data_IF_815289269649
#
_entry.id   IF_815289269649
#
_cell.length_a   1.000
_cell.length_b   1.000
_cell.length_c   1.000
_cell.angle_alpha   90.00
_cell.angle_beta   90.00
_cell.angle_gamma   90.00
#
_symmetry.space_group_name_H-M   'P 1'
#
loop_
_entity.id
_entity.type
_entity.pdbx_description
1 polymer ?
#
# COMPACT_ATOMS: atom_id res chain seq x y z
N UNK A 1 10.37 -12.97 5.76
CA UNK A 1 10.77 -11.82 6.22
C UNK A 1 9.46 -10.94 6.78
N UNK A 2 9.28 -10.58 8.04
CA UNK A 2 8.37 -10.38 8.73
C UNK A 2 7.58 -8.83 7.93
N UNK A 3 6.37 -8.75 7.70
CA UNK A 3 6.17 -7.39 7.08
C UNK A 3 5.48 -6.47 8.35
N UNK A 4 6.29 -5.22 8.05
CA UNK A 4 6.00 -4.61 9.00
C UNK A 4 4.16 -4.32 9.05
N UNK A 5 4.13 -3.96 10.16
CA UNK A 5 2.67 -3.61 10.45
C UNK A 5 1.60 -2.55 10.05
N UNK A 6 2.35 -1.50 9.79
CA UNK A 6 1.62 -0.94 8.62
C UNK A 6 1.67 -2.07 7.02
N UNK A 7 2.42 -2.50 6.61
CA UNK A 7 2.24 -3.00 5.40
C UNK A 7 1.25 -4.28 5.87
N UNK A 8 1.18 -5.13 6.67
CA UNK A 8 0.38 -5.89 7.03
C UNK A 8 -1.27 -5.43 7.03
N UNK A 9 -1.71 -4.60 7.90
CA UNK A 9 -2.64 -3.70 7.96
C UNK A 9 -3.28 -3.28 6.45
N UNK A 10 -2.13 -2.80 5.16
CA UNK A 10 -2.59 -1.86 4.10
C UNK A 10 -3.19 -3.45 3.24
N UNK A 11 -2.38 -4.35 3.20
CA UNK A 11 -2.48 -5.90 2.48
C UNK A 11 -3.78 -6.59 3.40
N UNK A 12 -4.52 -6.11 4.36
CA UNK A 12 -5.51 -7.08 4.94
C UNK A 12 -6.83 -6.17 4.24
N UNK A 13 -6.71 -5.33 3.53
CA UNK A 13 -7.71 -4.25 3.25
C UNK A 13 -8.26 -5.09 2.14
N UNK A 14 -9.58 -4.78 2.11
CA UNK A 14 -10.33 -5.49 0.90
C UNK A 14 -10.63 -4.23 -0.11
N UNK A 15 -10.88 -4.24 -1.21
CA UNK A 15 -11.09 -3.04 -2.64
C UNK A 15 -12.42 -2.42 -1.63
N UNK A 16 -13.11 -2.38 -1.71
CA UNK A 16 -14.29 -1.31 -1.11
C UNK A 16 -13.23 -0.34 0.13
N UNK A 17 -12.72 -1.05 0.95
CA UNK A 17 -11.79 -0.09 1.99
C UNK A 17 -10.85 0.01 1.73
N UNK A 18 -10.44 0.34 0.86
CA UNK A 18 -9.33 1.33 0.17
C UNK A 18 -9.62 2.66 -0.10
N UNK A 19 -11.12 3.08 -0.31
CA UNK A 19 -11.30 4.36 -0.31
C UNK A 19 -11.16 4.93 0.73
N UNK A 20 -11.73 4.99 2.03
CA UNK A 20 -11.49 5.01 3.42
C UNK A 20 -9.92 4.90 3.60
N UNK A 21 -9.37 4.31 3.83
CA UNK A 21 -8.12 4.07 3.56
C UNK A 21 -7.11 5.14 2.98
N UNK A 22 -7.42 5.73 1.92
CA UNK A 22 -6.71 6.74 0.89
C UNK A 22 -7.07 8.08 1.71
N UNK A 23 -8.36 8.40 1.77
CA UNK A 23 -8.89 9.54 2.76
C UNK A 23 -7.88 9.49 3.84
N UNK A 24 -8.29 8.72 4.66
CA UNK A 24 -7.42 8.60 6.02
C UNK A 24 -6.16 9.24 6.04
N UNK A 25 -5.40 8.10 5.34
CA UNK A 25 -3.91 8.47 4.92
C UNK A 25 -3.22 9.52 4.37
N UNK A 26 -4.56 10.38 3.22
CA UNK A 26 -4.14 11.44 2.82
C UNK A 26 -3.77 13.03 3.97
N UNK A 27 -4.50 12.48 5.05
CA UNK A 27 -5.45 13.15 6.48
C UNK A 27 -4.21 13.23 7.06
N UNK A 28 -3.48 12.18 7.30
CA UNK A 28 -2.35 11.67 8.49
C UNK A 28 -1.26 12.53 7.52
N UNK A 29 -1.00 12.74 6.47
CA UNK A 29 0.35 13.16 5.76
C UNK A 29 -0.21 14.59 5.35
N UNK A 30 -0.87 15.28 5.95
CA UNK A 30 -1.48 16.79 5.12
C UNK A 30 -1.62 16.63 3.80
N UNK A 31 -1.71 15.68 3.20
CA UNK A 31 -2.23 16.19 1.53
C UNK A 31 -3.47 16.41 1.58
N UNK A 32 -3.86 17.26 0.86
CA UNK A 32 -4.80 17.15 -0.38
C UNK A 32 -5.33 15.90 -1.28
N UNK A 33 -6.67 15.13 -1.08
CA UNK A 33 -7.10 14.64 -2.56
C UNK A 33 -7.98 15.26 -2.87
N UNK A 34 -7.57 15.99 -4.10
CA UNK A 34 -8.61 16.57 -4.70
C UNK A 34 -9.99 16.03 -5.28
N UNK A 35 -11.24 15.80 -5.72
CA UNK A 35 -12.01 15.15 -6.56
C UNK A 35 -11.85 14.38 -7.45
N UNK A 36 -11.08 15.64 -8.59
CA UNK A 36 -10.57 14.87 -10.02
C UNK A 36 -10.04 13.86 -9.77
N UNK A 37 -9.29 13.83 -8.65
CA UNK A 37 -7.67 13.24 -8.97
C UNK A 37 -8.25 11.43 -7.57
N UNK A 38 -9.10 12.02 -6.90
CA UNK A 38 -9.65 10.82 -5.98
C UNK A 38 -9.80 9.34 -6.20
N UNK A 39 -10.53 9.50 -7.30
CA UNK A 39 -11.00 7.82 -8.05
C UNK A 39 -9.69 7.62 -8.68
N UNK A 40 -8.89 8.15 -9.75
CA UNK A 40 -7.43 7.55 -9.67
C UNK A 40 -6.54 6.96 -8.67
N UNK A 41 -6.48 7.95 -7.33
CA UNK A 41 -5.29 7.63 -6.50
C UNK A 41 -6.32 6.12 -5.68
N UNK A 42 -7.47 5.91 -5.54
CA UNK A 42 -7.75 4.76 -4.91
C UNK A 42 -7.89 3.84 -6.05
N UNK A 43 -8.11 3.72 -7.32
CA UNK A 43 -7.48 2.32 -8.32
C UNK A 43 -6.37 1.90 -8.25
N UNK A 44 -4.83 3.19 -8.50
CA UNK A 44 -3.63 3.18 -8.07
C UNK A 44 -3.34 2.22 -7.00
N UNK A 45 -3.69 2.50 -5.30
CA UNK A 45 -3.82 1.96 -4.28
C UNK A 45 -4.33 0.50 -4.20
N UNK A 46 -5.64 0.12 -5.12
CA UNK A 46 -5.79 -1.13 -4.97
C UNK A 46 -4.90 -2.20 -6.00
N UNK A 47 -4.51 -1.30 -7.13
CA UNK A 47 -3.85 -2.07 -7.69
C UNK A 47 -2.45 -2.64 -7.22
N UNK A 48 -1.76 -1.26 -6.25
CA UNK A 48 -0.57 -1.46 -5.42
C UNK A 48 -0.30 -2.43 -4.36
N UNK A 49 -2.18 -3.00 -3.59
CA UNK A 49 -2.29 -3.38 -2.73
C UNK A 49 -2.18 -4.85 -3.57
N UNK A 50 -2.91 -5.03 -4.20
CA UNK A 50 -3.07 -6.53 -4.83
C UNK A 50 -1.26 -6.71 -5.60
N UNK A 51 -0.33 -6.13 -6.24
CA UNK A 51 0.94 -6.46 -6.46
C UNK A 51 1.32 -6.45 -5.72
N UNK A 52 1.68 -6.02 -4.31
CA UNK A 52 2.50 -6.19 -3.32
C UNK A 52 1.74 -7.40 -2.42
N UNK A 53 0.66 -7.57 -2.30
CA UNK A 53 0.08 -8.97 -1.93
C UNK A 53 0.82 -10.25 -2.44
N UNK A 54 0.84 -10.33 -3.93
CA UNK A 54 1.35 -11.24 -5.12
C UNK A 54 2.50 -10.96 -4.33
N UNK A 55 3.35 -10.24 -4.50
CA UNK A 55 5.08 -9.96 -3.90
C UNK A 55 5.01 -10.63 -2.99
N UNK A 56 4.46 -10.56 -1.49
CA UNK A 56 4.60 -11.17 0.02
C UNK A 56 4.34 -12.79 0.12
N UNK A 57 3.50 -13.24 -1.15
CA UNK A 57 2.87 -14.62 -0.91
C UNK A 57 3.98 -15.15 -1.95
N UNK A 58 5.37 -14.49 -2.28
CA UNK A 58 6.62 -15.52 -3.14
C UNK A 58 7.62 -15.37 -2.17
N UNK A 59 7.95 -14.56 -1.16
CA UNK A 59 8.69 -13.78 -0.28
C UNK A 59 9.50 -15.17 0.52
N UNK A 60 9.00 -16.58 0.53
CA UNK A 60 9.17 -17.33 1.48
C UNK A 60 10.96 -17.32 1.58
N UNK A 61 11.54 -17.45 0.21
CA UNK A 61 12.93 -17.75 0.32
C UNK A 61 13.87 -16.17 -0.11
N UNK A 62 13.34 -15.46 -0.32
CA UNK A 62 14.51 -14.06 -1.04
C UNK A 62 15.12 -13.58 0.08
N UNK A 63 16.74 -13.56 -0.64
CA UNK A 63 17.71 -12.75 -0.12
C UNK A 63 17.33 -11.33 -0.04
N UNK A 64 18.03 -10.91 1.10
CA UNK A 64 18.06 -9.24 1.15
C UNK A 64 18.50 -8.58 -0.26
N UNK A 65 17.49 -7.86 -0.75
CA UNK A 65 18.69 -6.74 -1.56
C UNK A 65 19.43 -5.89 -1.35
N UNK A 66 20.83 -5.64 -1.81
CA UNK A 66 22.09 -5.19 -1.66
C UNK A 66 21.71 -4.19 -0.80
N UNK A 67 22.53 -3.78 0.49
CA UNK A 67 22.10 -2.76 1.62
C UNK A 67 22.38 -1.42 0.26
N UNK A 68 21.41 -0.70 0.98
CA UNK A 68 21.81 1.18 0.34
C UNK A 68 22.60 1.72 0.96
N UNK A 69 24.12 2.02 0.20
CA UNK A 69 24.82 2.94 1.44
C UNK A 69 25.01 4.49 0.77
N UNK A 70 24.51 5.45 1.36
CA UNK A 70 24.49 6.68 1.28
C UNK A 70 25.16 7.59 0.55
#
# INVERSE_FOLDING_TARGET
>A
MATDPALAAFLALDDAAVGAYADARAEALGLALPPETRAGVIDNLALLRRQAATFTAGLDDSKPIEAFEP
#
